data_IF_425495291672
#
_entry.id   IF_425495291672
#
_cell.length_a   1.000
_cell.length_b   1.000
_cell.length_c   1.000
_cell.angle_alpha   90.00
_cell.angle_beta   90.00
_cell.angle_gamma   90.00
#
_symmetry.space_group_name_H-M   'P 1'
#
loop_
_entity.id
_entity.type
_entity.pdbx_description
1 polymer ?
#
# COMPACT_ATOMS: atom_id res chain seq x y z
N UNK A 1 23.85 -17.05 22.08
CA UNK A 1 24.65 -17.15 20.63
C UNK A 1 23.33 -16.93 19.81
N UNK A 2 23.89 -15.56 19.18
CA UNK A 2 22.69 -15.30 17.78
C UNK A 2 22.43 -16.27 16.55
N UNK A 3 21.13 -16.84 16.66
CA UNK A 3 20.71 -17.76 15.87
C UNK A 3 20.10 -17.14 14.39
N UNK A 4 19.88 -15.88 14.27
CA UNK A 4 19.83 -15.10 13.36
C UNK A 4 20.35 -13.80 13.25
N UNK A 5 20.61 -13.12 11.62
CA UNK A 5 20.86 -11.50 11.77
C UNK A 5 19.74 -10.42 11.99
N UNK A 6 19.97 -10.16 12.80
CA UNK A 6 18.54 -9.01 12.76
C UNK A 6 19.05 -7.90 11.99
N UNK A 7 17.58 -7.24 10.54
CA UNK A 7 17.92 -6.40 9.98
C UNK A 7 17.69 -4.62 11.19
N UNK A 8 18.61 -3.89 10.91
CA UNK A 8 18.52 -2.56 11.87
C UNK A 8 17.78 -1.78 10.78
N UNK A 9 16.69 -0.88 11.62
CA UNK A 9 16.09 -0.52 11.06
C UNK A 9 15.81 1.13 12.00
N UNK A 10 16.73 2.05 11.01
CA UNK A 10 16.75 3.48 11.71
C UNK A 10 15.28 3.78 12.50
N UNK A 11 15.63 4.31 13.59
CA UNK A 11 13.98 5.37 14.07
C UNK A 11 13.54 6.31 12.79
N UNK A 12 12.47 5.87 13.04
CA UNK A 12 11.70 6.74 12.01
C UNK A 12 11.62 8.35 12.01
N UNK A 13 11.83 9.55 11.52
CA UNK A 13 11.92 10.47 11.70
C UNK A 13 10.55 11.10 12.17
N UNK A 14 9.47 10.22 12.24
CA UNK A 14 7.75 10.53 12.38
C UNK A 14 7.67 9.21 12.31
N UNK A 15 6.02 9.04 13.37
CA UNK A 15 5.18 8.16 13.55
C UNK A 15 3.89 7.79 13.10
N UNK A 16 3.41 6.68 12.88
CA UNK A 16 2.28 6.62 12.58
C UNK A 16 0.95 6.48 13.59
N UNK A 17 0.11 7.49 13.44
CA UNK A 17 -0.86 7.37 14.77
C UNK A 17 -2.22 6.57 14.43
N UNK A 18 -2.87 5.44 15.31
CA UNK A 18 -4.04 5.36 14.76
C UNK A 18 -5.62 6.04 13.97
N UNK A 19 -5.07 6.95 14.61
CA UNK A 19 -6.03 8.49 13.50
C UNK A 19 -5.37 8.38 12.63
N UNK A 20 -4.89 8.19 12.30
CA UNK A 20 -3.99 8.49 10.73
C UNK A 20 -4.77 7.87 9.58
N UNK A 21 -4.69 8.61 8.68
CA UNK A 21 -5.67 8.07 6.92
C UNK A 21 -4.59 7.62 6.22
N UNK A 22 -4.23 6.41 5.72
CA UNK A 22 -3.48 5.57 5.00
C UNK A 22 -3.68 4.71 3.76
N UNK A 23 -2.74 5.72 2.59
CA UNK A 23 -3.03 5.11 1.85
C UNK A 23 -1.94 4.46 1.34
N UNK A 24 -2.27 2.85 0.83
CA UNK A 24 -1.25 2.42 0.13
C UNK A 24 -1.24 1.90 -1.23
N UNK A 25 -0.49 2.06 -1.78
CA UNK A 25 -0.26 1.47 -3.53
C UNK A 25 1.05 0.78 -3.38
N UNK A 26 0.90 -0.12 -4.38
CA UNK A 26 1.95 -1.29 -5.06
C UNK A 26 1.34 -2.32 -5.23
N UNK A 27 2.36 -3.22 -5.00
CA UNK A 27 2.66 -4.67 -5.45
C UNK A 27 1.46 -5.60 -4.45
N UNK A 28 1.57 -6.78 -4.45
CA UNK A 28 0.28 -7.26 -3.52
C UNK A 28 1.11 -7.26 -1.97
N UNK A 29 1.99 -7.26 -2.02
CA UNK A 29 2.87 -7.64 -0.04
C UNK A 29 2.23 -5.92 0.56
N UNK A 30 1.66 -4.84 -0.76
CA UNK A 30 0.63 -4.22 0.07
C UNK A 30 -0.38 -4.23 0.16
N UNK A 31 -1.26 -5.24 -0.05
CA UNK A 31 -2.30 -5.63 0.31
C UNK A 31 -2.06 -6.34 1.51
N UNK A 32 -1.20 -7.24 1.57
CA UNK A 32 -0.65 -7.83 2.81
C UNK A 32 -1.06 -7.34 4.51
N UNK A 33 -0.12 -6.17 3.82
CA UNK A 33 0.11 -5.15 5.02
C UNK A 33 -0.95 -4.25 5.16
N UNK A 34 -1.83 -3.90 4.14
CA UNK A 34 -3.04 -3.02 4.01
C UNK A 34 -4.03 -3.74 5.18
N UNK A 35 -3.90 -4.72 4.74
CA UNK A 35 -5.24 -6.11 5.28
C UNK A 35 -5.30 -5.73 6.70
N UNK A 36 -3.84 -5.89 7.28
CA UNK A 36 -3.11 -6.43 8.71
C UNK A 36 -3.51 -4.48 9.22
N UNK A 37 -3.60 -3.50 8.95
CA UNK A 37 -3.83 -2.46 9.12
C UNK A 37 -5.28 -2.54 9.17
N UNK A 38 -5.98 -2.70 8.02
CA UNK A 38 -7.86 -2.74 8.03
C UNK A 38 -7.73 -3.20 9.21
N UNK A 39 -7.72 -4.61 9.63
CA UNK A 39 -7.56 -5.33 10.55
C UNK A 39 -7.31 -4.45 12.16
N UNK A 40 -6.11 -4.22 12.04
CA UNK A 40 -6.05 -3.33 12.96
C UNK A 40 -6.77 -1.98 13.49
N UNK A 41 -7.77 -1.69 12.50
CA UNK A 41 -8.68 -1.13 12.82
C UNK A 41 -7.99 0.53 12.45
N UNK A 42 -6.80 1.12 11.42
CA UNK A 42 -6.91 1.97 10.89
C UNK A 42 -7.40 2.54 9.62
N UNK A 43 -7.84 3.73 9.43
CA UNK A 43 -8.49 3.98 7.65
C UNK A 43 -7.70 4.19 7.01
N UNK A 44 -8.02 2.89 6.32
CA UNK A 44 -6.73 2.51 4.94
C UNK A 44 -7.73 2.54 3.87
N UNK A 45 -7.20 3.11 2.93
CA UNK A 45 -7.66 2.81 1.02
C UNK A 45 -6.34 1.68 0.42
N UNK A 46 -6.42 1.00 0.08
CA UNK A 46 -5.30 -0.46 -0.39
C UNK A 46 -5.74 -0.20 -1.66
N UNK A 47 -4.83 -0.15 -3.06
CA UNK A 47 -4.77 -0.11 -4.10
C UNK A 47 -6.18 0.04 -4.51
N UNK A 48 -6.59 1.15 -4.69
CA UNK A 48 -7.73 1.13 -5.54
C UNK A 48 -8.13 0.66 -6.66
N UNK A 49 -7.32 0.86 -7.48
CA UNK A 49 -7.33 -0.05 -9.10
C UNK A 49 -6.39 -1.17 -9.05
N UNK A 50 -6.37 -1.89 -8.01
CA UNK A 50 -5.82 -3.36 -7.91
C UNK A 50 -4.25 -2.84 -7.78
N UNK A 51 -3.35 -3.93 -7.55
CA UNK A 51 -1.94 -4.25 -7.66
C UNK A 51 -1.10 -3.71 -8.29
N UNK A 52 -0.44 -2.53 -8.22
CA UNK A 52 0.36 -2.14 -9.25
C UNK A 52 2.06 -2.24 -8.79
N UNK A 53 2.91 -3.11 -9.47
CA UNK A 53 3.77 -3.77 -9.37
C UNK A 53 5.12 -2.96 -9.68
N UNK A 54 4.90 -2.16 -10.30
CA UNK A 54 6.13 -1.27 -10.95
C UNK A 54 5.93 0.42 -11.02
N UNK A 55 7.34 1.23 -10.50
CA UNK A 55 7.22 2.74 -10.03
C UNK A 55 6.66 3.65 -10.82
N UNK A 56 6.24 2.86 -12.50
CA UNK A 56 5.62 3.97 -13.26
C UNK A 56 4.22 4.11 -13.49
N UNK A 57 3.83 2.58 -13.05
CA UNK A 57 2.71 2.29 -13.02
C UNK A 57 1.86 2.83 -11.57
N UNK A 58 2.25 3.02 -10.60
CA UNK A 58 1.89 3.79 -9.44
C UNK A 58 2.13 5.19 -9.77
N UNK A 59 3.10 5.36 -10.30
CA UNK A 59 3.27 7.20 -10.74
C UNK A 59 1.79 7.48 -11.85
N UNK A 60 1.51 6.66 -13.05
CA UNK A 60 0.62 7.04 -13.72
C UNK A 60 -0.63 6.83 -13.01
N UNK A 61 -1.23 6.05 -11.94
CA UNK A 61 -1.99 6.52 -11.22
C UNK A 61 -2.13 7.89 -10.07
N UNK A 62 -0.99 7.79 -9.61
CA UNK A 62 -1.13 9.30 -8.70
C UNK A 62 -1.24 10.35 -9.63
N UNK A 63 -0.28 10.37 -10.93
CA UNK A 63 -0.95 11.80 -11.68
C UNK A 63 -2.16 11.61 -11.79
N UNK A 64 -2.76 10.46 -12.69
CA UNK A 64 -4.46 10.46 -12.89
C UNK A 64 -4.81 11.03 -11.40
N UNK A 65 -4.76 10.89 -10.27
CA UNK A 65 -5.07 10.85 -9.19
C UNK A 65 -5.46 12.86 -8.68
N UNK A 66 -3.87 13.03 -8.81
CA UNK A 66 -3.86 14.80 -8.76
C UNK A 66 -4.72 15.32 -9.74
N UNK A 67 -4.56 15.08 -11.59
CA UNK A 67 -5.24 15.59 -11.99
C UNK A 67 -6.78 15.27 -11.97
N UNK A 68 -7.16 14.61 -11.22
CA UNK A 68 -9.08 13.98 -11.21
C UNK A 68 -9.65 13.91 -12.40
N UNK A 69 -8.25 13.11 -13.33
CA UNK A 69 -9.07 12.59 -14.45
C UNK A 69 -9.15 11.34 -15.00
N UNK A 70 -10.88 11.48 -15.20
CA UNK A 70 -11.63 10.27 -15.37
C UNK A 70 -11.01 9.26 -16.20
N UNK A 71 -11.37 7.91 -16.01
CA UNK A 71 -11.55 6.95 -17.11
C UNK A 71 -12.47 7.62 -18.33
N UNK A 72 -12.11 7.96 -19.51
CA UNK A 72 -13.14 7.97 -20.96
C UNK A 72 -13.36 6.43 -21.35
N UNK A 73 -14.61 6.49 -22.17
CA UNK A 73 -14.81 5.53 -22.79
C UNK A 73 -13.75 4.74 -23.70
N UNK A 74 -12.93 5.68 -24.25
CA UNK A 74 -11.63 5.18 -24.86
C UNK A 74 -10.92 4.43 -24.29
N UNK A 75 -10.51 4.92 -23.10
CA UNK A 75 -9.62 3.97 -22.36
C UNK A 75 -10.30 2.40 -21.58
N UNK A 76 -11.97 2.13 -21.91
CA UNK A 76 -11.84 0.75 -21.82
C UNK A 76 -11.90 0.15 -22.76
N UNK A 77 -11.11 -1.39 -22.55
CA UNK A 77 -11.20 -2.34 -23.36
C UNK A 77 -11.73 -3.33 -23.93
N UNK A 78 -11.98 -4.33 -24.46
CA UNK A 78 -12.69 -5.85 -24.31
C UNK A 78 -11.10 -6.13 -24.36
N UNK A 79 -10.95 -7.46 -23.10
CA UNK A 79 -10.13 -8.53 -22.96
C UNK A 79 -10.85 -9.77 -23.22
N UNK A 80 -12.08 -9.91 -23.57
CA UNK A 80 -12.53 -11.20 -24.03
C UNK A 80 -13.22 -11.89 -22.88
N UNK A 81 -12.51 -12.97 -22.61
CA UNK A 81 -12.95 -14.03 -21.22
C UNK A 81 -12.75 -13.36 -19.65
N UNK A 82 -11.96 -12.16 -20.10
CA UNK A 82 -11.72 -11.08 -18.97
C UNK A 82 -12.78 -9.94 -18.58
N UNK A 83 -13.33 -9.70 -19.76
CA UNK A 83 -14.52 -8.62 -20.17
C UNK A 83 -13.68 -7.35 -20.74
N UNK A 84 -14.47 -6.47 -19.57
CA UNK A 84 -14.10 -5.09 -20.07
C UNK A 84 -13.18 -4.78 -19.17
N UNK A 85 -12.38 -3.75 -19.25
CA UNK A 85 -11.71 -3.00 -18.34
C UNK A 85 -10.61 -2.22 -19.11
N UNK A 86 -9.23 -1.63 -18.45
CA UNK A 86 -8.45 -0.53 -18.38
C UNK A 86 -7.23 -1.27 -18.34
N UNK A 87 -6.26 -0.55 -19.14
CA UNK A 87 -4.80 -1.19 -19.52
C UNK A 87 -3.77 -0.60 -17.59
N UNK A 88 -4.71 0.62 -17.44
CA UNK A 88 -4.39 1.59 -16.40
C UNK A 88 -4.81 0.27 -15.16
N UNK A 89 -5.71 -0.40 -15.03
CA UNK A 89 -5.92 -1.28 -13.90
C UNK A 89 -5.69 -2.87 -14.10
N UNK A 90 -6.18 -3.14 -12.31
CA UNK A 90 -5.61 -4.84 -12.64
C UNK A 90 -7.26 -5.36 -12.78
N UNK A 91 -6.86 -6.47 -13.35
CA UNK A 91 -8.02 -7.42 -14.19
C UNK A 91 -9.21 -7.64 -13.03
N UNK A 92 -8.74 -8.16 -11.62
CA UNK A 92 -10.03 -7.74 -10.99
C UNK A 92 -10.93 -6.82 -10.63
N UNK A 93 -10.66 -5.53 -11.56
CA UNK A 93 -11.61 -4.74 -11.64
C UNK A 93 -12.36 -5.04 -13.18
N UNK A 94 -12.14 -5.83 -14.17
CA UNK A 94 -13.00 -5.84 -15.36
C UNK A 94 -14.57 -6.39 -14.79
N UNK A 95 -15.43 -5.84 -15.82
CA UNK A 95 -16.70 -6.09 -15.69
C UNK A 95 -17.21 -7.11 -17.11
N UNK A 96 -18.53 -7.09 -16.76
CA UNK A 96 -19.43 -7.70 -17.98
C UNK A 96 -19.20 -7.02 -19.53
N UNK A 97 -19.90 -5.33 -19.26
CA UNK A 97 -19.79 -4.47 -19.97
C UNK A 97 -19.05 -3.50 -19.92
N UNK A 98 -18.86 -2.86 -20.79
CA UNK A 98 -18.06 -1.41 -21.27
C UNK A 98 -18.25 -0.63 -19.85
N UNK A 99 -19.71 -0.33 -19.96
CA UNK A 99 -20.55 0.87 -19.21
C UNK A 99 -20.13 0.70 -17.44
N UNK A 100 -20.37 -0.69 -17.29
CA UNK A 100 -19.97 -1.08 -16.07
C UNK A 100 -18.93 -0.81 -15.38
N UNK A 101 -17.75 -1.69 -16.75
CA UNK A 101 -16.18 -1.08 -16.18
C UNK A 101 -16.10 0.49 -16.08
N UNK A 102 -16.10 1.12 -16.65
CA UNK A 102 -16.42 2.18 -16.78
C UNK A 102 -16.49 3.11 -15.72
N UNK A 103 -18.23 3.08 -15.32
CA UNK A 103 -18.54 3.17 -13.93
C UNK A 103 -17.64 2.94 -12.55
N UNK A 104 -17.06 1.53 -12.13
CA UNK A 104 -16.33 1.15 -11.42
C UNK A 104 -15.16 1.96 -11.07
N UNK A 105 -14.29 1.96 -12.21
CA UNK A 105 -13.16 2.87 -12.24
C UNK A 105 -13.70 3.77 -12.01
N UNK A 106 -14.32 4.44 -12.14
CA UNK A 106 -14.70 6.14 -11.98
C UNK A 106 -15.02 6.30 -10.65
N UNK A 107 -15.87 5.36 -10.24
CA UNK A 107 -16.10 4.94 -8.50
C UNK A 107 -14.91 5.22 -7.79
N UNK A 108 -13.87 3.93 -8.25
CA UNK A 108 -12.83 3.78 -7.59
C UNK A 108 -12.12 5.03 -7.49
N UNK A 109 -11.99 5.84 -8.47
CA UNK A 109 -10.91 7.07 -9.02
C UNK A 109 -11.36 7.83 -7.83
N UNK A 110 -12.76 8.34 -7.90
CA UNK A 110 -13.16 9.36 -6.70
C UNK A 110 -12.92 8.96 -5.34
N UNK A 111 -13.32 8.07 -5.11
CA UNK A 111 -12.77 7.52 -3.89
C UNK A 111 -11.45 7.53 -3.65
N UNK A 112 -10.59 7.22 -4.08
CA UNK A 112 -8.79 6.94 -4.32
C UNK A 112 -8.71 8.98 -4.04
N UNK A 113 -9.04 9.16 -5.22
CA UNK A 113 -9.13 10.82 -5.18
C UNK A 113 -9.17 11.09 -3.74
N UNK A 114 -10.44 11.55 -3.31
CA UNK A 114 -10.98 11.99 -1.99
C UNK A 114 -9.75 11.56 -0.65
N UNK A 115 -9.77 10.26 -0.62
CA UNK A 115 -8.89 9.93 0.74
C UNK A 115 -7.19 10.19 0.00
N UNK A 116 -6.45 10.07 -1.50
CA UNK A 116 -5.22 10.95 -1.32
C UNK A 116 -5.31 12.51 -0.55
N UNK A 117 -6.47 13.03 -0.86
CA UNK A 117 -6.52 14.52 -0.63
C UNK A 117 -6.20 14.70 0.86
N UNK A 118 -7.11 13.44 1.42
CA UNK A 118 -7.18 14.09 2.76
C UNK A 118 -6.02 12.70 3.60
N UNK A 119 -5.36 12.15 3.32
CA UNK A 119 -4.28 11.29 3.19
C UNK A 119 -3.41 11.74 4.42
N UNK A 120 -2.66 10.97 5.44
CA UNK A 120 -1.58 11.40 6.46
C UNK A 120 -0.25 11.14 5.83
N UNK A 121 -0.45 9.84 5.25
CA UNK A 121 0.46 8.61 5.13
C UNK A 121 0.47 7.93 3.78
N UNK A 122 1.42 8.28 2.93
CA UNK A 122 1.54 7.45 1.56
C UNK A 122 2.43 6.46 1.72
N UNK A 123 1.71 5.17 1.80
CA UNK A 123 3.21 4.25 1.74
C UNK A 123 2.55 3.64 0.06
N UNK A 124 4.09 3.42 -0.02
CA UNK A 124 4.18 2.87 -1.82
C UNK A 124 5.46 1.22 -1.82
N UNK A 125 4.59 0.45 -1.98
CA UNK A 125 5.29 -0.72 -2.14
C UNK A 125 5.60 -0.84 -3.79
N UNK A 126 7.06 -0.69 -4.04
CA UNK A 126 7.88 -1.18 -5.57
C UNK A 126 7.82 -2.49 -5.61
N UNK A 127 7.38 -3.22 -6.29
CA UNK A 127 7.74 -4.52 -6.33
C UNK A 127 8.57 -5.53 -7.39
N UNK A 128 8.23 -4.73 -8.68
CA UNK A 128 9.38 -4.87 -10.01
C UNK A 128 9.86 -3.52 -10.73
N UNK A 129 10.96 -3.51 -11.37
CA UNK A 129 11.49 -2.34 -11.99
C UNK A 129 11.05 -2.86 -13.61
N UNK A 130 10.61 -3.99 -14.06
CA UNK A 130 9.89 -4.49 -15.22
C UNK A 130 8.84 -3.40 -15.38
N UNK A 131 8.55 -2.56 -16.35
CA UNK A 131 7.47 -2.44 -16.83
C UNK A 131 6.92 -3.42 -18.63
N UNK A 132 5.57 -3.06 -18.99
CA UNK A 132 5.12 -3.42 -20.34
C UNK A 132 4.34 -2.03 -20.27
N UNK A 133 4.56 -1.83 -21.70
CA UNK A 133 4.43 -0.67 -22.89
C UNK A 133 3.59 -1.23 -24.38
N UNK A 134 2.56 -0.44 -24.27
CA UNK A 134 1.42 -0.66 -25.41
C UNK A 134 1.51 0.65 -26.25
N UNK A 135 1.90 0.76 -27.54
CA UNK A 135 1.88 2.05 -28.36
C UNK A 135 2.57 3.12 -27.41
N UNK A 136 3.62 3.25 -27.01
CA UNK A 136 4.65 4.14 -25.69
C UNK A 136 3.93 4.02 -24.59
N UNK A 137 3.07 3.55 -24.23
CA UNK A 137 2.06 4.43 -23.17
C UNK A 137 2.16 3.15 -21.91
N UNK A 138 2.81 2.97 -20.67
CA UNK A 138 3.05 1.82 -19.45
C UNK A 138 2.03 1.37 -19.22
N UNK A 139 2.01 0.26 -19.08
CA UNK A 139 0.79 -0.90 -18.88
C UNK A 139 0.85 -1.56 -17.85
N UNK A 140 -0.68 -1.33 -16.50
CA UNK A 140 0.16 -1.49 -15.51
C UNK A 140 -0.76 -2.84 -15.26
N UNK A 141 -1.63 -3.73 -16.05
CA UNK A 141 -1.95 -5.00 -16.38
C UNK A 141 -1.97 -5.73 -17.78
N UNK A 142 -1.51 -6.53 -18.04
CA UNK A 142 -1.06 -7.33 -19.38
C UNK A 142 -2.77 -7.69 -19.73
N UNK A 143 -3.72 -8.46 -18.59
CA UNK A 143 -5.06 -8.92 -19.07
C UNK A 143 -4.77 -9.77 -19.99
N UNK A 144 -3.60 -10.77 -19.66
CA UNK A 144 -3.67 -11.85 -20.71
C UNK A 144 -3.48 -12.01 -21.78
N UNK A 145 -3.05 -10.79 -22.83
CA UNK A 145 -3.16 -10.52 -23.69
C UNK A 145 -1.61 -11.11 -24.08
N UNK A 146 -1.74 -11.68 -25.44
CA UNK A 146 -0.13 -12.13 -26.11
C UNK A 146 1.04 -11.24 -25.56
N UNK A 147 2.11 -12.09 -24.92
CA UNK A 147 3.46 -10.92 -24.37
C UNK A 147 3.42 -10.31 -25.99
N UNK A 148 3.80 -10.40 -27.58
CA UNK A 148 4.18 -9.99 -28.40
C UNK A 148 3.81 -8.34 -28.75
N UNK A 149 2.09 -8.54 -28.15
CA UNK A 149 1.48 -6.38 -27.74
C UNK A 149 2.42 -5.93 -27.14
N UNK A 150 3.44 -6.35 -26.17
CA UNK A 150 3.92 -5.69 -25.09
C UNK A 150 5.35 -5.64 -25.85
N UNK A 151 6.12 -4.10 -25.73
CA UNK A 151 7.67 -3.88 -25.50
C UNK A 151 7.76 -3.82 -23.60
N UNK A 152 8.53 -4.52 -23.63
CA UNK A 152 9.03 -5.13 -21.79
C UNK A 152 10.57 -4.65 -21.92
N UNK A 153 10.44 -3.20 -20.40
CA UNK A 153 11.88 -3.02 -20.38
C UNK A 153 11.98 -3.25 -18.86
N UNK A 154 12.71 -2.90 -18.75
CA UNK A 154 13.74 -2.91 -16.93
C UNK A 154 13.91 -1.14 -16.79
N UNK A 155 13.17 -0.59 -16.48
CA UNK A 155 13.35 0.59 -15.74
C UNK A 155 14.64 0.92 -15.51
N UNK A 156 15.67 1.92 -15.60
CA UNK A 156 16.93 2.58 -14.70
C UNK A 156 16.72 3.20 -13.47
N UNK A 157 17.37 3.67 -12.43
CA UNK A 157 17.68 4.51 -11.58
C UNK A 157 16.57 6.00 -12.14
N UNK A 158 17.69 6.11 -12.84
CA UNK A 158 17.16 7.27 -13.35
C UNK A 158 15.62 7.38 -14.06
N UNK A 159 14.87 6.41 -14.84
CA UNK A 159 14.04 6.15 -15.15
C UNK A 159 13.19 6.72 -14.21
N UNK A 160 13.25 6.02 -13.04
CA UNK A 160 12.44 5.70 -11.74
C UNK A 160 12.45 7.04 -10.94
N UNK A 161 13.78 7.86 -10.63
CA UNK A 161 13.99 9.07 -10.29
C UNK A 161 13.37 10.61 -11.37
N UNK A 162 13.57 10.28 -12.32
CA UNK A 162 12.35 11.56 -13.47
C UNK A 162 10.89 11.18 -13.19
N UNK A 163 10.40 10.23 -13.28
CA UNK A 163 8.88 10.16 -12.92
C UNK A 163 8.35 10.25 -11.32
N UNK A 164 9.58 10.48 -10.66
CA UNK A 164 9.14 10.55 -8.73
C UNK A 164 9.21 11.65 -8.23
N UNK A 165 10.58 12.46 -9.06
CA UNK A 165 11.07 13.87 -8.52
C UNK A 165 9.53 14.72 -8.65
N UNK A 166 8.98 14.98 -10.16
CA UNK A 166 7.61 15.94 -10.30
C UNK A 166 6.94 15.48 -9.33
N UNK A 167 6.10 14.76 -9.47
CA UNK A 167 5.17 13.88 -7.97
C UNK A 167 5.48 14.78 -7.13
N UNK A 168 6.62 14.09 -6.14
CA UNK A 168 6.94 14.71 -4.86
C UNK A 168 6.24 16.27 -4.74
N UNK A 169 6.55 16.97 -5.72
CA UNK A 169 6.06 18.05 -5.60
C UNK A 169 4.45 18.37 -5.79
N UNK A 170 4.40 17.72 -6.93
CA UNK A 170 2.57 17.92 -7.49
C UNK A 170 2.03 17.51 -5.47
N UNK A 171 2.33 16.08 -4.87
CA UNK A 171 2.12 15.33 -3.51
C UNK A 171 1.83 16.83 -2.76
N UNK A 172 3.02 17.42 -2.14
CA UNK A 172 2.89 18.42 -1.79
C UNK A 172 2.08 19.13 -1.44
N UNK A 173 2.08 19.95 -2.42
CA UNK A 173 0.93 20.62 -3.30
C UNK A 173 -0.44 20.56 -3.37
N UNK A 174 -1.08 18.56 -3.68
CA UNK A 174 -2.16 18.19 -2.92
C UNK A 174 -2.43 18.45 -1.60
N UNK A 175 -1.14 17.99 -1.05
CA UNK A 175 -1.52 17.77 0.43
C UNK A 175 -0.20 18.22 1.07
N UNK A 176 -0.06 19.54 2.08
CA UNK A 176 0.91 20.04 2.21
C UNK A 176 1.13 18.94 3.91
N UNK A 177 2.18 18.61 4.46
CA UNK A 177 1.98 17.80 5.36
C UNK A 177 2.39 15.75 5.08
N UNK A 178 2.09 15.65 3.91
CA UNK A 178 2.03 13.76 3.60
C UNK A 178 2.85 13.40 3.94
N UNK A 179 2.98 12.57 4.40
CA UNK A 179 4.21 11.76 5.20
C UNK A 179 4.30 10.23 3.65
N UNK A 180 5.45 10.64 3.01
CA UNK A 180 5.62 9.13 1.94
C UNK A 180 6.94 8.00 2.62
N UNK A 181 6.10 6.69 2.64
CA UNK A 181 6.91 6.04 3.10
C UNK A 181 7.18 4.93 2.12
N UNK A 182 8.25 4.14 1.25
CA UNK A 182 8.41 3.65 0.41
C UNK A 182 9.16 2.55 1.45
N UNK A 183 8.68 1.02 0.50
CA UNK A 183 9.18 -0.17 0.72
C UNK A 183 9.67 -0.83 -1.03
N UNK A 184 10.38 -1.51 -0.68
CA UNK A 184 10.52 -2.55 -1.39
C UNK A 184 9.58 -4.06 -1.61
N UNK A 185 8.84 -4.56 -2.03
CA UNK A 185 8.33 -6.21 -2.15
C UNK A 185 9.29 -7.21 -1.54
N UNK A 186 9.27 -8.25 -0.63
CA UNK A 186 9.65 -9.19 -0.69
C UNK A 186 9.36 -10.13 -1.61
N UNK A 187 8.57 -10.34 -2.57
CA UNK A 187 7.93 -11.23 -3.01
C UNK A 187 8.41 -11.40 -4.35
N UNK A 188 9.61 -12.38 -4.87
CA UNK A 188 10.02 -12.90 -5.83
C UNK A 188 9.32 -13.42 -7.59
N UNK A 189 9.99 -12.05 -8.62
CA UNK A 189 9.38 -12.58 -9.31
C UNK A 189 10.14 -13.49 -10.61
N UNK A 190 10.02 -14.53 -10.61
CA UNK A 190 11.04 -15.60 -10.66
C UNK A 190 10.48 -16.01 -12.31
N UNK A 191 9.10 -15.27 -12.66
CA UNK A 191 9.05 -15.47 -14.43
C UNK A 191 10.69 -15.01 -15.34
N UNK A 192 11.27 -14.08 -14.54
CA UNK A 192 12.45 -13.74 -15.58
C UNK A 192 14.04 -14.02 -15.40
N UNK A 193 13.73 -15.23 -14.60
CA UNK A 193 14.57 -15.87 -13.18
C UNK A 193 15.19 -14.85 -12.10
N UNK A 194 16.17 -16.33 -11.56
CA UNK A 194 16.75 -15.58 -10.01
C UNK A 194 17.42 -14.37 -10.51
N UNK A 195 18.03 -14.05 -11.29
CA UNK A 195 19.54 -13.32 -11.65
C UNK A 195 18.57 -11.58 -11.94
N UNK A 196 17.84 -12.08 -12.98
CA UNK A 196 16.96 -10.59 -13.29
C UNK A 196 16.08 -10.10 -12.56
N UNK A 197 15.34 -10.94 -11.13
CA UNK A 197 14.49 -10.49 -10.22
C UNK A 197 15.77 -9.72 -9.48
N UNK A 198 16.71 -10.39 -8.88
CA UNK A 198 18.00 -9.46 -8.06
C UNK A 198 18.11 -8.11 -8.81
N UNK A 199 18.29 -7.95 -10.07
CA UNK A 199 19.03 -6.60 -10.99
C UNK A 199 17.95 -6.22 -11.23
N UNK A 200 16.22 -6.85 -10.78
CA UNK A 200 15.12 -5.72 -10.61
C UNK A 200 14.82 -4.94 -9.31
N UNK A 201 15.00 -5.90 -8.46
CA UNK A 201 15.27 -5.30 -6.82
C UNK A 201 16.57 -4.78 -6.44
N UNK A 202 17.51 -4.56 -6.85
CA UNK A 202 18.66 -3.74 -6.83
C UNK A 202 18.47 -2.88 -7.36
N UNK A 203 17.29 -2.29 -8.59
CA UNK A 203 17.64 -1.05 -9.23
C UNK A 203 16.57 -0.17 -8.24
N UNK A 204 15.29 -1.16 -7.96
CA UNK A 204 14.44 -0.72 -7.20
C UNK A 204 14.83 0.49 -6.02
N UNK A 205 15.80 -0.43 -4.83
CA UNK A 205 16.59 -0.18 -3.96
C UNK A 205 17.55 1.29 -4.09
N UNK A 206 18.66 0.86 -5.29
CA UNK A 206 18.95 2.32 -5.62
C UNK A 206 18.55 3.43 -5.68
N UNK A 207 17.10 3.29 -7.14
CA UNK A 207 15.89 4.55 -7.08
C UNK A 207 15.36 5.24 -5.68
N UNK A 208 14.94 4.18 -4.74
CA UNK A 208 14.92 4.80 -3.24
C UNK A 208 15.46 5.35 -3.05
N UNK A 209 17.03 4.82 -2.29
CA UNK A 209 18.21 5.56 -1.83
C UNK A 209 18.17 6.89 -2.89
N UNK A 210 18.05 6.86 -3.69
CA UNK A 210 18.31 8.10 -4.99
C UNK A 210 17.69 9.27 -4.54
N UNK A 211 16.00 8.69 -4.32
CA UNK A 211 14.68 10.01 -4.06
C UNK A 211 14.89 10.56 -2.85
N UNK A 212 15.41 9.85 -1.88
CA UNK A 212 15.29 10.09 -0.51
C UNK A 212 16.30 11.23 -0.52
N UNK A 213 17.41 11.00 -0.79
CA UNK A 213 18.75 11.99 -0.75
C UNK A 213 17.89 13.12 -2.06
N UNK A 214 17.94 12.99 -3.00
CA UNK A 214 17.29 14.20 -4.13
C UNK A 214 16.63 15.30 -3.32
N UNK A 215 15.46 15.06 -2.79
CA UNK A 215 14.72 15.95 -2.09
C UNK A 215 15.43 16.46 -0.95
N UNK A 216 16.39 16.16 0.33
CA UNK A 216 17.27 16.57 1.41
C UNK A 216 17.69 17.78 0.52
N UNK A 217 18.92 17.49 -0.59
CA UNK A 217 19.30 18.70 -1.38
C UNK A 217 18.48 19.77 -2.15
N UNK A 218 17.56 19.26 -2.49
CA UNK A 218 16.45 20.22 -3.19
C UNK A 218 16.16 21.27 -2.32
N UNK A 219 16.05 21.16 -1.10
CA UNK A 219 15.42 21.82 0.50
C UNK A 219 16.88 22.69 0.30
N UNK A 220 18.03 22.10 0.61
CA UNK A 220 19.24 23.23 0.80
C UNK A 220 19.37 23.86 0.05
N UNK A 221 19.51 23.88 -1.50
CA UNK A 221 19.28 24.41 -2.31
C UNK A 221 18.96 25.88 -2.24
N UNK A 222 17.29 25.58 -2.18
CA UNK A 222 16.25 26.57 -1.91
C UNK A 222 16.38 27.57 -0.86
N UNK A 223 17.27 26.59 -0.12
CA UNK A 223 17.51 27.72 1.32
C UNK A 223 18.73 28.56 1.02
N UNK A 224 19.84 28.28 0.33
CA UNK A 224 20.59 29.25 -0.16
C UNK A 224 20.59 30.43 -1.10
N UNK A 225 19.44 29.63 -2.27
CA UNK A 225 19.26 30.42 -3.28
C UNK A 225 17.77 32.00 -2.69
N UNK A 226 17.42 31.33 -1.42
CA UNK A 226 16.45 32.31 -1.38
C UNK A 226 17.02 33.58 -0.21
N UNK A 227 17.74 34.41 -0.06
CA UNK A 227 18.37 35.43 0.49
C UNK A 227 17.64 36.56 0.04
N UNK A 228 16.24 36.79 -0.78
CA UNK A 228 15.62 37.86 -1.50
C UNK A 228 14.34 37.66 -1.68
N UNK A 229 13.54 37.51 -0.98
CA UNK A 229 12.11 37.47 -0.44
C UNK A 229 11.40 37.21 0.66
N UNK A 230 10.51 37.99 0.97
CA UNK A 230 9.77 37.57 2.76
C UNK A 230 8.94 36.44 2.32
N UNK A 231 8.86 35.42 1.07
CA UNK A 231 7.76 34.33 1.69
C UNK A 231 8.23 33.23 2.19
N UNK A 232 7.57 33.06 3.53
CA UNK A 232 7.95 31.80 4.10
C UNK A 232 7.92 30.44 3.67
N UNK A 233 8.80 29.43 3.20
CA UNK A 233 8.55 28.26 2.30
C UNK A 233 7.41 27.80 3.36
N UNK A 234 6.41 27.49 2.43
CA UNK A 234 5.95 26.58 3.11
C UNK A 234 5.92 25.32 3.35
N UNK A 235 5.72 24.55 4.49
CA UNK A 235 6.26 23.59 4.95
C UNK A 235 6.14 22.39 4.18
N UNK A 236 7.08 21.86 3.16
CA UNK A 236 6.76 21.10 2.31
C UNK A 236 6.96 19.77 3.12
N UNK A 237 6.22 18.52 2.51
CA UNK A 237 5.84 17.16 2.95
C UNK A 237 7.11 16.85 3.83
N UNK A 238 6.92 16.16 5.22
CA UNK A 238 8.13 15.20 5.66
C UNK A 238 8.74 14.66 4.40
N UNK A 239 9.99 14.74 4.57
CA UNK A 239 11.13 14.07 4.09
C UNK A 239 10.54 12.46 3.53
N UNK A 240 10.43 11.85 2.69
CA UNK A 240 10.15 10.14 2.35
C UNK A 240 11.47 9.49 3.39
N UNK A 241 10.68 8.30 3.76
CA UNK A 241 11.24 7.05 4.63
C UNK A 241 11.17 5.85 3.70
N UNK A 242 12.14 4.83 4.35
CA UNK A 242 12.01 3.85 3.79
C UNK A 242 11.67 2.61 5.08
N UNK A 243 11.20 1.75 4.91
CA UNK A 243 10.60 0.21 5.37
C UNK A 243 11.63 -0.74 4.26
N UNK A 244 12.31 -1.65 5.47
CA UNK A 244 13.18 -2.50 4.36
C UNK A 244 12.33 -3.70 4.60
N UNK A 245 11.26 -4.05 4.68
CA UNK A 245 10.41 -4.95 3.99
C UNK A 245 11.24 -6.36 3.32
N UNK A 246 11.57 -5.97 2.10
CA UNK A 246 12.83 -6.42 1.42
C UNK A 246 14.08 -7.69 2.19
N UNK A 247 14.62 -6.34 3.07
CA UNK A 247 15.79 -6.94 3.96
C UNK A 247 15.39 -7.75 5.11
N UNK A 248 14.27 -8.00 5.51
CA UNK A 248 13.63 -8.28 6.35
C UNK A 248 13.72 -10.07 6.47
N UNK A 249 12.54 -10.43 5.03
CA UNK A 249 12.31 -11.64 4.10
C UNK A 249 13.50 -12.26 3.81
N UNK A 250 14.46 -11.02 3.50
CA UNK A 250 15.75 -11.80 2.67
C UNK A 250 17.16 -12.44 3.50
N UNK A 251 17.35 -11.31 4.71
CA UNK A 251 18.22 -11.34 5.37
C UNK A 251 18.02 -11.92 7.23
N UNK A 252 16.87 -11.14 7.26
CA UNK A 252 16.19 -11.81 8.66
C UNK A 252 15.55 -13.33 8.67
N UNK A 253 14.89 -13.80 7.65
CA UNK A 253 13.85 -14.67 7.60
C UNK A 253 14.48 -15.98 6.61
N UNK A 254 15.61 -16.24 6.15
CA UNK A 254 16.52 -17.44 5.71
C UNK A 254 16.53 -18.88 5.68
N UNK A 255 15.01 -18.56 5.29
CA UNK A 255 14.34 -20.31 6.01
C UNK A 255 12.44 -20.42 5.25
N UNK A 256 12.91 -21.59 4.36
CA UNK A 256 11.67 -21.63 3.33
C UNK A 256 10.40 -21.91 4.22
N UNK A 257 9.96 -22.39 5.44
CA UNK A 257 8.98 -21.67 6.55
C UNK A 257 8.59 -20.32 6.79
N UNK A 258 9.38 -19.53 6.10
CA UNK A 258 8.92 -18.04 5.69
C UNK A 258 8.26 -17.54 4.34
N UNK A 259 8.42 -18.69 3.41
CA UNK A 259 7.59 -18.74 2.24
C UNK A 259 6.33 -19.37 1.83
N UNK A 260 5.71 -18.86 0.97
CA UNK A 260 4.26 -20.07 0.46
C UNK A 260 4.45 -21.37 0.07
N UNK A 261 3.87 -21.93 -0.45
CA UNK A 261 3.79 -23.28 -1.09
C UNK A 261 4.67 -22.68 -2.48
N UNK A 262 4.16 -21.96 -3.22
CA UNK A 262 5.14 -21.53 -4.44
C UNK A 262 6.23 -20.87 -4.09
N UNK A 263 7.03 -20.52 -3.09
CA UNK A 263 8.25 -20.23 -2.83
C UNK A 263 8.50 -18.90 -3.29
N UNK A 264 7.86 -18.41 -3.25
CA UNK A 264 8.07 -16.90 -3.87
C UNK A 264 7.53 -15.44 -3.02
N UNK A 265 6.34 -16.27 -2.49
CA UNK A 265 5.24 -15.05 -1.79
C UNK A 265 5.30 -15.57 -0.18
N UNK A 266 5.68 -14.56 0.75
CA UNK A 266 5.88 -14.79 1.99
C UNK A 266 4.47 -15.54 2.52
N UNK A 267 5.19 -16.60 3.40
CA UNK A 267 4.07 -17.13 4.06
C UNK A 267 3.41 -16.23 5.40
N UNK A 268 2.08 -16.50 5.88
CA UNK A 268 1.58 -15.40 7.03
C UNK A 268 2.46 -15.31 8.10
N UNK A 269 3.18 -15.93 8.66
CA UNK A 269 4.60 -15.56 9.45
C UNK A 269 5.65 -15.00 9.29
N UNK A 270 5.85 -14.61 7.88
CA UNK A 270 7.11 -14.10 6.96
C UNK A 270 6.50 -12.43 7.60
N UNK A 271 4.62 -12.51 6.54
CA UNK A 271 4.27 -11.11 6.96
C UNK A 271 3.70 -10.54 8.29
N UNK A 272 3.60 -11.79 9.25
CA UNK A 272 3.49 -11.17 10.58
C UNK A 272 4.63 -10.70 11.39
N UNK A 273 5.72 -11.12 10.87
CA UNK A 273 7.44 -10.80 11.13
C UNK A 273 7.44 -9.28 10.49
N UNK A 274 7.09 -9.09 9.52
CA UNK A 274 7.31 -7.79 9.20
C UNK A 274 6.81 -6.65 9.50
N UNK A 275 5.13 -7.23 9.71
CA UNK A 275 4.39 -6.35 10.63
C UNK A 275 4.84 -5.86 12.20
N UNK A 276 5.14 -6.87 12.99
CA UNK A 276 5.70 -6.72 13.89
C UNK A 276 6.74 -5.43 13.68
N UNK A 277 8.04 -5.41 13.10
CA UNK A 277 8.95 -4.84 12.56
C UNK A 277 8.49 -3.24 11.97
N UNK A 278 7.16 -3.28 11.47
CA UNK A 278 6.95 -2.36 11.26
C UNK A 278 6.40 -1.43 12.07
N UNK A 279 5.26 -2.13 13.26
CA UNK A 279 4.75 -1.23 14.45
C UNK A 279 5.67 -1.26 15.28
N UNK A 280 7.23 -2.03 15.24
CA UNK A 280 7.79 -1.73 16.39
C UNK A 280 8.45 0.10 15.87
N UNK A 281 8.61 0.08 14.51
CA UNK A 281 9.53 0.96 13.80
C UNK A 281 8.56 2.69 14.01
N UNK A 282 7.15 2.23 13.71
CA UNK A 282 6.27 3.19 13.24
C UNK A 282 5.31 3.67 14.21
N UNK A 283 4.66 2.99 15.28
CA UNK A 283 3.73 3.19 16.73
C UNK A 283 4.29 2.89 17.55
N UNK A 284 3.69 4.66 17.92
CA UNK A 284 3.95 4.33 19.59
C UNK A 284 2.90 3.96 20.73
N UNK A 285 3.43 4.16 21.85
CA UNK A 285 2.45 3.32 22.72
C UNK A 285 0.99 3.61 23.12
N UNK A 286 0.72 4.89 22.45
CA UNK A 286 -0.77 4.79 22.28
C UNK A 286 -1.40 4.10 20.96
N UNK A 287 -0.86 4.47 20.18
CA UNK A 287 -1.07 3.06 18.73
C UNK A 287 -1.32 2.18 19.03
N UNK A 288 -0.14 1.24 19.49
CA UNK A 288 0.00 -0.31 19.87
C UNK A 288 -1.15 -0.30 21.15
N UNK A 289 -1.62 0.40 21.45
CA UNK A 289 -2.81 0.41 22.64
C UNK A 289 -4.08 -0.02 21.86
N UNK A 290 -4.50 0.84 21.07
CA UNK A 290 -5.31 0.92 19.97
C UNK A 290 -5.34 -0.45 18.94
N UNK A 291 -4.46 -1.17 18.64
CA UNK A 291 -3.85 -2.01 17.94
C UNK A 291 -4.40 -3.27 18.64
N UNK A 292 -3.80 -3.59 19.98
CA UNK A 292 -3.67 -4.40 20.45
C UNK A 292 -5.28 -4.80 21.09
N UNK A 293 -6.05 -3.97 21.22
CA UNK A 293 -7.80 -3.71 21.77
C UNK A 293 -8.51 -4.38 20.62
N UNK A 294 -8.24 -3.47 19.81
CA UNK A 294 -9.09 -3.38 17.74
C UNK A 294 -8.48 -5.12 17.62
N UNK A 295 -7.31 -5.53 17.68
CA UNK A 295 -6.83 -6.79 17.60
C UNK A 295 -7.64 -8.06 18.32
N UNK A 296 -7.73 -8.07 19.37
CA UNK A 296 -8.52 -8.66 20.67
C UNK A 296 -9.95 -9.16 19.60
N UNK A 297 -10.80 -7.73 19.69
CA UNK A 297 -12.09 -8.11 18.57
C UNK A 297 -12.02 -8.61 17.15
N UNK A 298 -10.92 -8.38 16.78
CA UNK A 298 -11.32 -8.57 14.98
C UNK A 298 -10.70 -10.60 15.21
N UNK A 299 -10.04 -10.88 15.83
CA UNK A 299 -10.07 -12.33 16.49
C UNK A 299 -10.97 -12.85 16.55
N UNK A 300 -11.67 -12.10 18.24
CA UNK A 300 -13.21 -13.00 18.46
C UNK A 300 -13.74 -12.98 17.09
N UNK A 301 -14.37 -12.15 16.52
CA UNK A 301 -14.98 -12.18 15.49
C UNK A 301 -14.83 -13.14 14.23
N UNK A 302 -13.22 -13.25 14.16
CA UNK A 302 -13.04 -14.68 13.39
C UNK A 302 -13.15 -16.12 13.65
N UNK A 303 -13.36 -16.16 15.16
CA UNK A 303 -13.68 -17.02 15.81
C UNK A 303 -14.84 -18.25 15.20
N UNK A 304 -14.80 -19.17 14.62
CA UNK A 304 -15.71 -20.11 14.14
C UNK A 304 -16.27 -20.96 15.49
N UNK A 305 -18.10 -20.81 16.60
CA UNK A 305 -17.87 -21.70 17.34
C UNK A 305 -18.35 -22.51 16.50
N UNK A 306 -18.24 -24.05 17.50
CA UNK A 306 -19.01 -25.55 16.98
C UNK A 306 -20.45 -24.90 17.06
N UNK A 307 -21.40 -24.60 17.19
CA UNK A 307 -22.56 -24.00 18.26
C UNK A 307 -22.64 -22.96 17.68
N UNK A 308 -22.49 -22.21 16.77
CA UNK A 308 -23.57 -20.62 16.47
C UNK A 308 -24.43 -20.19 16.74
N UNK A 309 -25.31 -21.26 17.13
CA UNK A 309 -27.23 -20.98 17.49
C UNK A 309 -27.29 -20.69 18.92
N UNK A 310 -26.04 -20.92 19.76
CA UNK A 310 -26.21 -21.57 21.12
C UNK A 310 -26.03 -20.08 22.31
N UNK A 311 -27.07 -20.13 23.01
CA UNK A 311 -27.43 -18.69 23.95
C UNK A 311 -26.18 -18.26 24.36
N UNK A 312 -24.72 -19.75 24.38
CA UNK A 312 -23.45 -19.13 24.83
C UNK A 312 -22.91 -18.18 24.26
N UNK A 313 -22.62 -18.26 22.73
CA UNK A 313 -21.95 -17.32 21.35
C UNK A 313 -22.81 -16.25 21.47
N UNK A 314 -24.30 -16.00 21.36
CA UNK A 314 -25.32 -14.97 21.60
C UNK A 314 -24.75 -14.02 22.77
N UNK A 315 -24.10 -14.77 23.85
CA UNK A 315 -23.40 -14.01 25.10
C UNK A 315 -22.12 -13.26 24.84
N UNK A 316 -21.53 -14.12 24.32
CA UNK A 316 -20.35 -13.97 23.78
C UNK A 316 -20.06 -12.50 22.65
N UNK A 317 -20.69 -12.96 21.67
CA UNK A 317 -20.99 -11.65 20.66
C UNK A 317 -21.61 -10.26 21.37
N UNK A 318 -22.11 -10.39 22.62
CA UNK A 318 -22.79 -9.40 23.18
C UNK A 318 -21.26 -8.58 23.99
N UNK A 319 -20.54 -9.24 23.85
CA UNK A 319 -19.16 -8.72 24.96
C UNK A 319 -18.41 -8.14 23.69
N UNK A 320 -18.30 -8.54 22.71
CA UNK A 320 -17.51 -8.28 21.41
C UNK A 320 -18.52 -6.68 21.31
N UNK A 321 -19.89 -6.61 21.24
CA UNK A 321 -20.28 -5.29 20.81
C UNK A 321 -19.56 -4.28 22.15
N UNK A 322 -19.96 -4.90 23.66
CA UNK A 322 -19.16 -4.23 24.61
C UNK A 322 -18.08 -3.24 24.52
N UNK A 323 -17.34 -4.10 24.35
CA UNK A 323 -15.80 -4.42 24.36
C UNK A 323 -15.75 -3.14 23.06
N UNK A 324 -16.00 -3.19 22.51
CA UNK A 324 -16.25 -1.88 20.79
C UNK A 324 -16.71 -0.51 21.63
N UNK A 325 -17.34 -0.80 22.07
CA UNK A 325 -18.05 0.08 22.48
C UNK A 325 -17.21 0.97 23.84
N UNK A 326 -16.76 0.46 24.60
CA UNK A 326 -15.46 0.45 25.29
C UNK A 326 -13.76 1.41 24.38
N UNK A 327 -13.84 0.58 23.30
CA UNK A 327 -12.88 0.86 22.44
C UNK A 327 -12.76 2.06 21.78
N UNK A 328 -14.45 2.76 21.50
CA UNK A 328 -14.55 4.09 21.08
C UNK A 328 -14.87 4.74 21.46
N UNK A 329 -14.74 4.55 23.25
CA UNK A 329 -15.16 5.59 23.86
C UNK A 329 -13.73 5.87 24.27
N UNK A 330 -12.71 5.28 24.12
CA UNK A 330 -11.10 5.84 24.61
C UNK A 330 -10.25 6.23 23.38
N UNK A 331 -11.44 5.87 22.03
CA UNK A 331 -10.10 5.95 20.85
C UNK A 331 -11.53 6.25 19.85
N UNK A 332 -12.40 7.53 20.28
CA UNK A 332 -13.34 8.28 19.21
C UNK A 332 -13.20 8.33 17.98
N UNK A 333 -12.24 8.28 17.24
CA UNK A 333 -12.10 8.32 15.84
C UNK A 333 -12.09 7.02 15.38
N UNK A 334 -12.26 5.72 16.01
CA UNK A 334 -12.05 4.68 15.75
C UNK A 334 -13.62 4.04 14.77
N UNK A 335 -13.40 3.90 13.74
CA UNK A 335 -14.97 4.13 12.45
C UNK A 335 -15.12 2.18 12.83
N UNK A 336 -16.06 1.74 14.29
CA UNK A 336 -16.64 0.50 14.50
C UNK A 336 -17.43 0.10 13.34
N UNK A 337 -18.14 0.86 12.18
CA UNK A 337 -19.46 0.25 11.99
C UNK A 337 -18.91 -0.90 11.23
N UNK A 338 -18.53 -1.50 10.36
CA UNK A 338 -18.06 -2.64 10.30
C UNK A 338 -17.86 -3.55 11.26
N UNK A 339 -17.43 -3.88 12.20
CA UNK A 339 -17.12 -4.80 13.44
C UNK A 339 -18.40 -4.47 14.30
N UNK A 340 -19.35 -3.60 14.09
CA UNK A 340 -20.59 -3.76 14.64
C UNK A 340 -21.79 -4.28 13.75
N UNK A 341 -21.48 -3.82 12.26
CA UNK A 341 -22.06 -5.16 11.39
C UNK A 341 -21.95 -6.34 11.54
N UNK A 342 -20.73 -6.95 11.49
CA UNK A 342 -20.34 -8.21 11.74
C UNK A 342 -21.39 -8.61 13.22
N UNK A 343 -20.88 -8.09 14.39
CA UNK A 343 -21.55 -8.40 15.54
C UNK A 343 -23.27 -9.02 15.12
N UNK A 344 -23.60 -8.15 14.41
CA UNK A 344 -25.67 -7.97 14.24
C UNK A 344 -25.53 -8.88 12.77
N UNK A 345 -24.52 -9.50 12.33
CA UNK A 345 -25.07 -10.49 11.41
C UNK A 345 -24.55 -11.92 12.09
N UNK A 346 -24.00 -12.02 12.95
CA UNK A 346 -23.58 -12.89 13.83
C UNK A 346 -24.55 -13.25 14.84
N UNK A 347 -25.24 -12.06 15.22
CA UNK A 347 -26.66 -12.59 16.41
C UNK A 347 -28.01 -13.07 15.58
N UNK A 348 -28.03 -12.48 14.11
CA UNK A 348 -29.00 -12.71 13.33
C UNK A 348 -28.83 -14.26 13.11
N UNK A 349 -27.53 -14.54 12.84
CA UNK A 349 -27.53 -15.83 11.87
C UNK A 349 -27.88 -17.25 13.04
#
# INVERSE_FOLDING_TARGET
MKLYTEVEIPKAPWGIGHSDRLMLLGSCFATDIGERLTDAGFRTQVNPLGALYNPASVAVLLDRLIDKRPFAPEDIMDFGAEGYGSWEAHSLLSRPTADEALQVLNERLVQAWTWLRDADVLIVTFGTAWVYRLGGNVVANCHHEPPSRFVRKRLTVDDIVHLWQPLFHRLATLRPGLRILFTVSPIRHLRDGAHANQLSKATLLLAVETLLRVRGEGLEVRVKAGAANNSNPSPLTSNPTYFPSYEIVLDELRDYRFYADDLTHPAPLAVERVWERFADTYFDASTRQAVRRIGEVTRALRHRPLHSESNEYRRFVRQILLKIAEIQKDFPYFEAGNFIDQCHTLLNS
#
